data_IF_341676852408
#
_entry.id   IF_341676852408
#
_cell.length_a   1.000
_cell.length_b   1.000
_cell.length_c   1.000
_cell.angle_alpha   90.00
_cell.angle_beta   90.00
_cell.angle_gamma   90.00
#
_symmetry.space_group_name_H-M   'P 1'
#
loop_
_entity.id
_entity.type
_entity.pdbx_description
1 polymer ?
#
# COMPACT_ATOMS: atom_id res chain seq x y z
N UNK A 1 -1.65 38.44 -11.19
CA UNK A 1 -0.84 36.63 -11.44
C UNK A 1 -1.92 36.67 -12.21
N UNK A 2 -1.05 36.12 -13.29
CA UNK A 2 -1.60 35.51 -14.53
C UNK A 2 -2.63 34.14 -14.12
N UNK A 3 -4.03 34.36 -14.58
CA UNK A 3 -4.97 33.39 -13.76
C UNK A 3 -4.71 32.14 -14.85
N UNK A 4 -4.32 32.23 -16.20
CA UNK A 4 -4.39 31.76 -17.10
C UNK A 4 -3.12 30.51 -16.67
N UNK A 5 -1.96 30.35 -15.71
CA UNK A 5 -0.88 30.43 -14.99
C UNK A 5 -1.71 29.05 -13.63
N UNK A 6 -2.67 29.88 -13.32
CA UNK A 6 -3.41 29.28 -12.26
C UNK A 6 -3.96 27.95 -12.78
N UNK A 7 -4.78 28.25 -13.67
CA UNK A 7 -5.29 27.03 -14.42
C UNK A 7 -4.74 25.54 -14.75
N UNK A 8 -3.82 26.53 -15.52
CA UNK A 8 -2.84 25.38 -15.38
C UNK A 8 -1.83 24.52 -14.10
N UNK A 9 -1.65 25.18 -13.29
CA UNK A 9 -1.13 24.64 -12.33
C UNK A 9 -2.49 23.80 -11.24
N UNK A 10 -3.36 23.93 -11.47
CA UNK A 10 -4.76 23.40 -10.68
C UNK A 10 -4.96 21.99 -11.13
N UNK A 11 -5.12 22.26 -12.82
CA UNK A 11 -4.80 20.78 -13.70
C UNK A 11 -3.70 19.85 -12.89
N UNK A 12 -2.77 20.17 -12.76
CA UNK A 12 -1.18 19.61 -12.58
C UNK A 12 -1.83 19.30 -11.22
N UNK A 13 -2.24 19.80 -10.41
CA UNK A 13 -2.47 19.36 -8.72
C UNK A 13 -3.71 18.27 -8.81
N UNK A 14 -4.99 18.38 -9.43
CA UNK A 14 -5.77 17.02 -9.89
C UNK A 14 -5.13 15.83 -10.39
N UNK A 15 -4.15 15.79 -11.46
CA UNK A 15 -3.97 15.12 -12.05
C UNK A 15 -2.91 14.32 -11.05
N UNK A 16 -2.29 14.92 -10.23
CA UNK A 16 -1.06 14.21 -9.13
C UNK A 16 -1.99 13.62 -8.37
N UNK A 17 -3.00 14.20 -7.93
CA UNK A 17 -4.01 13.94 -6.82
C UNK A 17 -4.35 12.26 -7.09
N UNK A 18 -5.11 12.25 -8.21
CA UNK A 18 -5.38 10.90 -8.97
C UNK A 18 -4.62 10.13 -9.33
N UNK A 19 -3.41 10.24 -9.92
CA UNK A 19 -2.40 9.39 -9.58
C UNK A 19 -2.04 8.84 -8.52
N UNK A 20 -1.39 9.44 -7.40
CA UNK A 20 -1.32 8.91 -6.08
C UNK A 20 -2.73 8.43 -5.23
N UNK A 21 -3.52 9.07 -5.65
CA UNK A 21 -4.94 7.70 -5.59
C UNK A 21 -4.58 6.65 -6.03
N UNK A 22 -4.29 6.49 -6.92
CA UNK A 22 -4.63 5.27 -7.75
C UNK A 22 -2.88 4.66 -7.33
N UNK A 23 -2.01 5.06 -7.06
CA UNK A 23 -0.58 4.88 -6.55
C UNK A 23 -0.77 4.38 -5.17
N UNK A 24 -2.06 4.88 -4.25
CA UNK A 24 -2.14 4.78 -2.88
C UNK A 24 -3.44 3.86 -2.61
N UNK A 25 -4.67 3.94 -3.33
CA UNK A 25 -5.93 3.48 -3.57
C UNK A 25 -5.50 1.76 -3.51
N UNK A 26 -4.85 1.55 -4.55
CA UNK A 26 -4.37 0.11 -4.74
C UNK A 26 -3.61 -0.49 -3.66
N UNK A 27 -4.15 -0.36 -2.99
CA UNK A 27 -3.60 -0.50 -1.17
C UNK A 27 -3.76 -1.87 -1.35
N UNK A 28 -2.68 -3.05 -1.65
CA UNK A 28 -2.48 -4.43 -0.90
C UNK A 28 -3.57 -5.17 -1.14
N UNK A 29 -4.72 -5.20 -2.50
CA UNK A 29 -5.23 -6.01 -3.06
C UNK A 29 -4.85 -7.71 -3.06
N UNK A 30 -4.09 -7.92 -2.45
CA UNK A 30 -4.24 -9.65 -2.72
C UNK A 30 -2.73 -9.90 -3.59
N UNK A 31 -1.40 -10.27 -2.96
CA UNK A 31 -0.36 -10.90 -3.82
C UNK A 31 -0.24 -12.09 -2.72
N UNK A 32 -1.36 -13.14 -2.73
CA UNK A 32 -1.81 -14.33 -2.56
C UNK A 32 -0.44 -15.24 -2.79
N UNK A 33 0.41 -14.18 -2.36
CA UNK A 33 1.83 -14.64 -3.16
C UNK A 33 2.80 -14.34 -2.14
N UNK A 34 3.53 -15.43 -1.26
CA UNK A 34 5.05 -14.83 -0.90
C UNK A 34 5.79 -13.77 -1.30
N UNK A 35 5.94 -13.41 0.50
CA UNK A 35 6.06 -12.17 0.31
C UNK A 35 7.68 -12.75 1.41
N UNK A 36 8.57 -11.26 1.50
CA UNK A 36 9.63 -11.74 1.34
C UNK A 36 9.83 -11.33 3.03
N UNK A 37 10.97 -11.66 3.78
CA UNK A 37 11.22 -11.45 5.18
C UNK A 37 11.29 -10.13 5.61
N UNK A 38 11.96 -8.95 4.67
CA UNK A 38 11.76 -7.78 5.12
C UNK A 38 10.63 -7.44 5.03
N UNK A 39 9.83 -7.33 3.87
CA UNK A 39 8.23 -6.98 3.74
C UNK A 39 7.28 -7.65 4.56
N UNK A 40 7.00 -8.67 5.76
CA UNK A 40 6.60 -9.31 6.62
C UNK A 40 7.38 -8.27 7.88
N UNK A 41 8.24 -7.88 7.96
CA UNK A 41 8.88 -7.31 9.36
C UNK A 41 8.26 -5.39 9.46
N UNK A 42 8.39 -5.04 7.79
CA UNK A 42 8.08 -3.67 7.33
C UNK A 42 6.64 -4.15 8.30
N UNK A 43 5.47 -4.48 7.71
CA UNK A 43 4.02 -4.90 7.78
C UNK A 43 3.80 -5.21 9.71
N UNK A 44 4.83 -5.85 10.08
CA UNK A 44 4.75 -6.29 11.52
C UNK A 44 4.86 -4.90 12.26
N UNK A 45 6.24 -4.03 11.72
CA UNK A 45 6.06 -2.89 12.37
C UNK A 45 5.06 -1.96 12.29
N UNK A 46 4.52 -2.06 11.17
CA UNK A 46 3.24 -1.24 10.74
C UNK A 46 2.00 -1.28 11.61
N UNK A 47 1.69 -2.75 12.36
CA UNK A 47 0.63 -3.11 12.99
C UNK A 47 -0.24 -4.09 11.95
N UNK A 48 -0.05 -4.15 10.63
CA UNK A 48 -0.70 -4.61 9.93
C UNK A 48 -0.78 -6.34 10.14
N UNK A 49 0.00 -6.84 10.85
CA UNK A 49 -0.19 -8.41 11.33
C UNK A 49 -1.32 -8.68 12.36
N UNK A 50 -2.12 -9.27 12.16
CA UNK A 50 -2.68 -9.85 13.56
C UNK A 50 -2.57 -11.11 13.60
N UNK A 51 -1.61 -12.15 12.72
CA UNK A 51 -1.64 -13.34 13.30
C UNK A 51 -0.16 -13.99 12.65
N UNK A 52 0.76 -14.42 13.03
CA UNK A 52 1.65 -14.95 12.39
C UNK A 52 1.91 -16.51 12.73
N UNK A 53 1.84 -17.72 11.90
CA UNK A 53 2.04 -19.08 12.04
C UNK A 53 3.52 -19.07 11.27
N UNK A 54 4.19 -19.64 12.06
CA UNK A 54 5.97 -20.43 11.38
C UNK A 54 5.55 -21.99 11.18
N UNK A 55 5.66 -22.33 10.14
CA UNK A 55 5.32 -23.43 9.41
C UNK A 55 6.96 -24.18 8.39
N UNK A 56 7.80 -24.40 9.59
CA UNK A 56 9.30 -24.68 9.27
C UNK A 56 9.55 -23.59 8.77
N UNK A 57 10.30 -23.78 6.97
CA UNK A 57 11.32 -22.46 6.44
C UNK A 57 9.85 -21.66 5.59
N UNK A 58 8.54 -21.58 6.47
CA UNK A 58 7.52 -21.16 5.37
C UNK A 58 7.03 -20.05 6.52
N UNK A 59 6.55 -18.98 6.73
CA UNK A 59 5.66 -18.15 7.54
C UNK A 59 4.12 -17.66 6.79
N UNK A 60 3.30 -18.07 7.23
CA UNK A 60 2.35 -18.08 7.24
C UNK A 60 1.73 -16.69 7.84
N UNK A 61 1.20 -15.38 7.08
CA UNK A 61 0.15 -14.18 8.09
C UNK A 61 -0.63 -13.80 7.64
N UNK A 62 -1.48 -13.85 8.77
CA UNK A 62 -2.92 -13.35 8.65
C UNK A 62 -3.15 -11.90 9.21
N UNK A 63 -3.35 -11.27 7.88
CA UNK A 63 -3.10 -9.32 8.27
C UNK A 63 -4.66 -9.06 8.73
N UNK A 64 -4.63 -7.74 9.29
CA UNK A 64 -5.64 -7.49 9.84
C UNK A 64 -6.93 -7.42 8.99
N UNK A 65 -6.93 -7.32 7.85
CA UNK A 65 -8.18 -7.56 7.22
C UNK A 65 -8.56 -8.75 6.68
N UNK A 66 -8.00 -9.59 7.28
CA UNK A 66 -8.48 -11.59 7.54
C UNK A 66 -8.15 -12.57 6.47
N UNK A 67 -6.61 -11.59 6.02
CA UNK A 67 -6.19 -12.22 4.66
C UNK A 67 -5.51 -12.91 5.22
N UNK A 68 -4.87 -14.33 4.48
CA UNK A 68 -4.38 -15.49 4.79
C UNK A 68 -3.13 -15.12 3.59
#
# INVERSE_FOLDING_TARGET
MNLRNLAIWGVIVVVLIGLYSMMTGGGHAGASGQITYSQLLSKVASGEVKKATIRGPSVEVTDTAGKT
#
